data_IF_169925615902
#
_entry.id   IF_169925615902
#
_cell.length_a   1.000
_cell.length_b   1.000
_cell.length_c   1.000
_cell.angle_alpha   90.00
_cell.angle_beta   90.00
_cell.angle_gamma   90.00
#
_symmetry.space_group_name_H-M   'P 1'
#
loop_
_entity.id
_entity.type
_entity.pdbx_description
1 polymer ?
#
# COMPACT_ATOMS: atom_id res chain seq x y z
N UNK A 1 8.00 -39.57 6.72
CA UNK A 1 7.20 -38.41 7.64
C UNK A 1 8.11 -37.34 7.22
N UNK A 2 7.36 -36.27 7.35
CA UNK A 2 8.23 -35.08 7.18
C UNK A 2 8.26 -34.60 8.15
N UNK A 3 9.76 -34.19 8.46
CA UNK A 3 10.53 -33.46 9.83
C UNK A 3 10.07 -32.61 10.31
N UNK A 4 9.64 -31.35 9.60
CA UNK A 4 8.60 -30.29 10.19
C UNK A 4 7.26 -30.20 10.09
N UNK A 5 6.26 -29.89 11.37
CA UNK A 5 5.00 -29.80 10.59
C UNK A 5 4.33 -28.25 10.08
N UNK A 6 4.87 -27.20 10.64
CA UNK A 6 4.64 -26.28 10.45
C UNK A 6 5.52 -24.98 10.53
N UNK A 7 5.41 -23.78 10.24
CA UNK A 7 6.24 -22.87 10.40
C UNK A 7 5.31 -21.97 10.20
N UNK A 8 5.15 -20.50 10.87
CA UNK A 8 4.13 -19.52 11.56
C UNK A 8 4.69 -18.22 11.49
N UNK A 9 5.21 -17.25 10.82
CA UNK A 9 5.31 -16.04 11.48
C UNK A 9 4.47 -15.70 11.96
N UNK A 10 4.90 -14.44 13.26
CA UNK A 10 3.80 -14.32 14.34
C UNK A 10 4.28 -12.39 14.37
N UNK A 11 4.48 -11.67 13.56
CA UNK A 11 4.85 -10.27 13.55
C UNK A 11 4.21 -9.44 14.85
N UNK A 12 4.74 -8.64 15.88
CA UNK A 12 4.18 -8.23 16.90
C UNK A 12 2.85 -7.18 16.38
N UNK A 13 2.89 -6.10 15.60
CA UNK A 13 2.54 -5.97 14.60
C UNK A 13 2.07 -6.22 12.86
N UNK A 14 1.04 -6.27 12.76
CA UNK A 14 0.48 -6.80 11.31
C UNK A 14 0.42 -5.31 10.47
N UNK A 15 -0.18 -4.23 10.83
CA UNK A 15 -0.10 -2.80 10.82
C UNK A 15 1.12 -1.89 10.99
N UNK A 16 1.72 -1.75 9.98
CA UNK A 16 3.33 -0.13 10.54
C UNK A 16 2.32 1.04 10.32
N UNK A 17 1.92 1.88 11.10
CA UNK A 17 1.79 3.04 11.03
C UNK A 17 2.63 3.94 10.88
N UNK A 18 2.97 5.24 9.87
CA UNK A 18 3.56 5.65 9.57
C UNK A 18 2.87 6.81 9.76
N UNK A 19 3.92 7.76 10.54
CA UNK A 19 3.55 9.21 10.69
C UNK A 19 4.04 10.27 9.79
N UNK A 20 3.54 11.58 9.82
CA UNK A 20 4.31 12.62 8.72
C UNK A 20 5.84 12.66 9.32
N UNK A 21 6.26 12.83 10.46
CA UNK A 21 7.00 13.13 11.27
C UNK A 21 8.39 11.56 11.07
N UNK A 22 7.87 10.47 11.02
CA UNK A 22 8.63 9.71 10.70
C UNK A 22 9.68 9.63 9.21
N UNK A 23 9.43 10.92 8.93
CA UNK A 23 10.09 10.54 7.28
C UNK A 23 11.65 10.79 7.56
N UNK A 24 12.52 9.86 7.33
CA UNK A 24 14.17 10.00 7.71
C UNK A 24 14.66 8.99 8.52
N UNK A 25 13.50 8.55 9.43
CA UNK A 25 14.07 7.55 11.08
C UNK A 25 13.69 6.19 10.45
N UNK A 26 14.36 5.00 11.05
CA UNK A 26 13.71 3.86 11.35
C UNK A 26 12.82 3.18 12.13
N UNK A 27 11.98 2.36 11.31
CA UNK A 27 11.34 1.81 12.01
C UNK A 27 11.29 0.32 12.77
N UNK A 28 11.32 -0.17 13.62
CA UNK A 28 11.83 -1.43 13.78
C UNK A 28 10.58 -2.52 14.43
N UNK A 29 10.78 -3.65 13.42
CA UNK A 29 9.55 -4.10 13.15
C UNK A 29 9.96 -6.11 14.04
N UNK A 30 9.11 -6.30 15.13
CA UNK A 30 9.66 -7.10 15.87
C UNK A 30 8.65 -8.52 15.67
N UNK A 31 9.09 -10.06 16.28
CA UNK A 31 8.05 -10.58 16.20
C UNK A 31 9.21 -11.97 16.59
N UNK A 32 7.91 -13.36 16.36
CA UNK A 32 9.01 -14.47 16.69
C UNK A 32 7.98 -15.35 15.04
N UNK A 33 9.18 -16.31 14.54
CA UNK A 33 8.93 -17.69 13.76
C UNK A 33 8.78 -18.52 14.58
N UNK A 34 6.91 -19.21 14.79
CA UNK A 34 7.00 -20.86 15.58
C UNK A 34 7.17 -21.74 14.50
N UNK A 35 7.71 -22.53 14.47
CA UNK A 35 8.50 -23.99 14.08
C UNK A 35 8.12 -25.35 15.33
N UNK A 36 7.31 -25.56 14.51
CA UNK A 36 6.52 -26.84 14.81
C UNK A 36 7.52 -28.33 14.25
N UNK A 37 7.98 -28.72 15.15
CA UNK A 37 8.88 -30.17 14.30
C UNK A 37 7.84 -31.39 15.17
N UNK A 38 8.12 -32.79 14.91
CA UNK A 38 8.77 -33.93 14.70
C UNK A 38 9.08 -34.33 15.59
N UNK A 39 10.89 -34.00 15.31
CA UNK A 39 11.76 -34.83 15.72
C UNK A 39 12.62 -33.51 16.32
N UNK A 40 14.06 -33.77 16.60
CA UNK A 40 14.74 -32.83 16.78
C UNK A 40 15.49 -32.37 14.91
N UNK A 41 15.50 -31.00 14.70
CA UNK A 41 16.55 -30.66 13.17
C UNK A 41 17.44 -29.85 13.40
N UNK A 42 18.21 -30.26 13.26
CA UNK A 42 19.82 -29.14 12.66
C UNK A 42 19.43 -28.45 11.41
N UNK A 43 19.09 -27.28 11.94
CA UNK A 43 19.21 -25.62 10.80
C UNK A 43 20.58 -25.74 10.43
N UNK A 44 20.60 -25.20 9.10
CA UNK A 44 21.65 -24.39 8.73
C UNK A 44 21.16 -22.82 8.91
N UNK A 45 20.30 -21.92 8.67
CA UNK A 45 20.20 -20.65 8.50
C UNK A 45 18.58 -20.33 8.64
N UNK A 46 17.98 -19.88 9.67
CA UNK A 46 16.74 -19.20 9.54
C UNK A 46 16.23 -17.91 9.29
N UNK A 47 16.60 -17.63 8.30
CA UNK A 47 16.49 -16.01 7.56
C UNK A 47 15.00 -15.61 7.04
N UNK A 48 14.78 -14.50 7.37
CA UNK A 48 13.81 -13.68 7.41
C UNK A 48 13.94 -11.79 6.85
N UNK A 49 12.78 -11.92 5.76
CA UNK A 49 12.74 -11.09 4.34
C UNK A 49 11.99 -10.06 4.94
N UNK A 50 11.61 -8.76 5.03
CA UNK A 50 10.70 -7.99 4.84
C UNK A 50 10.52 -7.76 2.96
N UNK A 51 9.93 -8.03 2.56
CA UNK A 51 9.69 -8.07 0.57
C UNK A 51 8.86 -6.74 0.32
N UNK A 52 8.92 -5.71 -0.66
CA UNK A 52 7.72 -4.56 -1.01
C UNK A 52 7.57 -5.47 -2.24
N UNK A 53 6.16 -5.54 -2.94
CA UNK A 53 6.06 -6.28 -4.21
C UNK A 53 4.54 -4.73 -4.86
N UNK A 54 5.46 -4.37 -5.86
CA UNK A 54 4.36 -3.46 -6.80
C UNK A 54 4.33 -3.85 -7.67
N UNK A 55 2.80 -3.84 -8.53
CA UNK A 55 2.34 -4.57 -9.02
C UNK A 55 1.44 -3.31 -10.15
N UNK A 56 1.76 -2.93 -11.21
CA UNK A 56 1.14 -1.99 -12.48
C UNK A 56 0.50 -2.70 -13.35
N UNK A 57 -0.68 -1.93 -13.99
CA UNK A 57 -1.35 -2.62 -15.29
C UNK A 57 -1.32 -1.51 -15.83
N UNK A 58 -0.58 -1.24 -17.31
CA UNK A 58 -0.90 -0.35 -17.88
C UNK A 58 -1.57 -0.75 -19.13
N UNK A 59 -2.67 0.22 -19.63
CA UNK A 59 -2.79 0.12 -20.77
C UNK A 59 -2.11 -0.10 -22.17
N UNK A 60 -1.65 -0.51 -22.38
CA UNK A 60 -0.96 -0.50 -23.72
C UNK A 60 -1.74 -0.15 -24.89
N UNK A 61 -1.76 1.46 -25.38
CA UNK A 61 -2.12 1.96 -26.82
C UNK A 61 -1.47 1.02 -27.87
N UNK A 62 -1.60 -0.16 -28.49
CA UNK A 62 -1.27 -0.84 -29.46
C UNK A 62 -2.26 -0.61 -30.74
N UNK A 63 -1.07 0.66 -31.44
CA UNK A 63 -1.41 1.60 -33.02
C UNK A 63 -1.56 0.08 -33.93
N UNK A 64 -2.91 -0.58 -33.45
CA UNK A 64 -3.02 -1.81 -34.49
C UNK A 64 -3.83 -0.43 -35.55
N UNK A 65 -3.00 -0.40 -36.72
CA UNK A 65 -3.38 0.44 -37.93
C UNK A 65 -4.79 0.47 -38.81
N UNK A 66 -5.06 1.61 -38.74
CA UNK A 66 -6.46 2.09 -39.57
C UNK A 66 -7.92 0.80 -40.28
N UNK A 67 -7.43 0.16 -39.49
CA UNK A 67 -8.93 -0.68 -39.37
C UNK A 67 -9.37 -1.09 -38.19
N UNK A 68 -10.81 -0.06 -38.55
CA UNK A 68 -11.69 -0.44 -37.35
C UNK A 68 -12.45 -1.71 -37.03
N UNK A 69 -11.39 -2.13 -36.17
CA UNK A 69 -12.17 -3.48 -35.54
C UNK A 69 -11.89 -3.46 -33.78
N UNK A 70 -12.94 -3.46 -32.98
CA UNK A 70 -12.98 -3.66 -31.68
C UNK A 70 -11.53 -3.51 -30.79
N UNK A 71 -11.36 -2.36 -30.32
CA UNK A 71 -10.27 -2.28 -29.51
C UNK A 71 -10.43 -3.09 -28.25
N UNK A 72 -9.71 -3.88 -28.58
CA UNK A 72 -9.11 -5.10 -27.48
C UNK A 72 -7.96 -4.32 -26.80
N UNK A 73 -8.58 -3.50 -25.69
CA UNK A 73 -7.56 -3.32 -24.58
C UNK A 73 -6.48 -4.04 -24.10
N UNK A 74 -5.08 -4.36 -24.83
CA UNK A 74 -4.12 -5.46 -24.37
C UNK A 74 -3.41 -4.24 -23.09
N UNK A 75 -3.39 -5.19 -21.79
CA UNK A 75 -3.01 -4.63 -20.84
C UNK A 75 -1.59 -5.14 -20.79
N UNK A 76 -0.94 -4.01 -20.44
CA UNK A 76 1.17 -4.81 -19.79
C UNK A 76 0.88 -4.85 -18.84
N UNK A 77 1.20 -6.06 -18.07
CA UNK A 77 2.01 -6.23 -16.57
C UNK A 77 3.27 -5.99 -16.19
N UNK A 78 3.57 -5.67 -14.89
CA UNK A 78 5.27 -4.55 -14.63
C UNK A 78 4.94 -5.30 -13.39
N UNK A 79 5.60 -5.83 -12.93
CA UNK A 79 5.77 -6.23 -11.50
C UNK A 79 7.05 -6.25 -11.14
N UNK A 80 7.29 -5.68 -9.50
CA UNK A 80 8.30 -5.17 -9.15
C UNK A 80 8.85 -5.14 -7.54
N UNK A 81 9.17 -6.28 -7.55
CA UNK A 81 9.75 -6.43 -5.87
C UNK A 81 11.07 -6.39 -5.22
N UNK A 82 11.43 -5.82 -4.54
CA UNK A 82 12.30 -5.07 -3.70
C UNK A 82 12.10 -5.94 -2.46
N UNK A 83 13.87 -6.17 -1.84
CA UNK A 83 14.13 -6.56 -0.82
C UNK A 83 14.24 -5.08 0.33
N UNK A 84 13.58 -5.13 0.98
CA UNK A 84 13.37 -4.01 1.97
C UNK A 84 14.65 -4.00 2.96
N UNK A 85 14.29 -5.22 3.55
CA UNK A 85 15.57 -5.45 4.97
C UNK A 85 15.44 -7.00 5.40
N UNK A 86 16.13 -7.36 5.88
CA UNK A 86 16.97 -8.79 6.12
C UNK A 86 17.20 -8.85 6.95
N UNK A 87 17.24 -9.71 8.14
CA UNK A 87 17.98 -10.41 8.94
C UNK A 87 18.26 -11.75 8.99
N UNK A 88 19.58 -12.58 9.80
CA UNK A 88 19.54 -13.86 9.91
C UNK A 88 18.86 -14.16 11.36
N UNK A 89 17.88 -14.92 11.81
CA UNK A 89 17.32 -15.02 13.04
C UNK A 89 17.95 -15.97 13.41
N UNK A 90 18.72 -16.86 13.46
CA UNK A 90 19.39 -18.02 13.87
C UNK A 90 20.35 -18.51 12.55
N UNK A 91 21.43 -18.43 13.18
CA UNK A 91 22.84 -19.31 12.36
C UNK A 91 22.34 -20.79 12.83
N UNK A 92 23.41 -21.70 12.14
CA UNK A 92 23.29 -22.88 12.19
C UNK A 92 23.06 -23.76 14.11
N UNK A 93 21.99 -24.53 13.85
CA UNK A 93 21.65 -24.51 15.32
C UNK A 93 20.63 -26.22 15.67
N UNK A 94 20.44 -26.74 16.17
CA UNK A 94 19.50 -27.83 16.73
C UNK A 94 18.37 -27.51 17.08
N UNK A 95 16.95 -27.26 16.11
CA UNK A 95 16.03 -26.98 17.14
C UNK A 95 15.34 -28.89 17.36
N UNK A 96 14.57 -27.96 19.00
CA UNK A 96 14.28 -29.58 19.56
C UNK A 96 12.90 -30.15 19.35
N UNK A 97 12.77 -31.11 19.74
CA UNK A 97 11.13 -31.87 19.24
C UNK A 97 10.01 -30.58 20.11
N UNK A 98 8.78 -30.40 19.43
CA UNK A 98 7.68 -29.60 19.60
C UNK A 98 7.84 -28.43 19.00
N UNK A 99 7.24 -27.28 19.68
CA UNK A 99 7.41 -25.74 19.43
C UNK A 99 8.85 -25.36 19.84
N UNK A 100 9.18 -24.35 18.83
CA UNK A 100 10.49 -23.70 19.12
C UNK A 100 9.86 -22.19 18.14
N UNK A 101 10.30 -21.25 19.40
CA UNK A 101 9.51 -19.56 18.47
C UNK A 101 11.23 -18.81 18.53
N UNK A 102 11.57 -18.30 17.51
CA UNK A 102 12.69 -17.80 17.31
C UNK A 102 12.21 -16.66 16.98
N UNK A 103 12.61 -15.67 18.16
CA UNK A 103 12.25 -14.31 18.29
C UNK A 103 13.34 -13.39 16.86
N UNK A 104 12.80 -12.65 16.20
CA UNK A 104 13.92 -11.82 15.07
C UNK A 104 12.77 -10.34 15.38
N UNK A 105 13.98 -9.22 14.76
CA UNK A 105 13.94 -8.02 15.06
C UNK A 105 14.22 -7.78 13.35
N UNK A 106 13.60 -6.52 12.63
CA UNK A 106 13.71 -6.02 11.50
C UNK A 106 13.74 -4.20 11.76
N UNK A 107 15.42 -3.65 11.18
CA UNK A 107 15.36 -2.25 11.53
C UNK A 107 14.78 -1.57 9.55
N UNK A 108 13.74 -0.86 9.57
CA UNK A 108 13.07 -0.83 7.99
C UNK A 108 13.82 0.85 7.78
N UNK A 109 14.25 1.84 6.84
CA UNK A 109 13.80 2.57 6.44
C UNK A 109 12.58 3.12 5.94
N UNK A 110 12.17 4.08 6.99
CA UNK A 110 10.93 4.53 6.70
C UNK A 110 10.75 5.29 5.66
N UNK A 111 11.99 5.87 4.77
CA UNK A 111 11.79 6.82 3.42
C UNK A 111 11.62 6.04 2.47
N UNK A 112 11.65 4.69 2.25
CA UNK A 112 11.20 3.61 1.13
C UNK A 112 10.14 3.31 1.45
N UNK A 113 9.43 3.21 2.13
CA UNK A 113 8.19 2.72 2.10
C UNK A 113 6.77 3.83 2.27
N UNK A 114 6.09 3.43 1.01
CA UNK A 114 5.12 3.70 0.49
C UNK A 114 4.09 2.81 1.10
N UNK A 115 2.95 3.45 1.38
CA UNK A 115 1.86 3.02 1.90
C UNK A 115 1.33 1.94 1.00
N UNK A 116 0.81 1.15 1.69
CA UNK A 116 -0.14 -0.19 1.08
C UNK A 116 -1.52 -0.01 0.22
N UNK A 117 -1.74 0.13 -0.78
CA UNK A 117 -2.43 0.60 -1.67
C UNK A 117 -2.91 -0.92 -2.44
N UNK A 118 -4.50 -0.90 -2.86
CA UNK A 118 -4.65 -1.75 -3.85
C UNK A 118 -5.85 -1.06 -4.96
N UNK A 119 -5.82 -1.36 -6.36
CA UNK A 119 -6.73 -0.68 -6.94
C UNK A 119 -6.86 -1.30 -8.01
N UNK A 120 -7.80 -1.30 -8.75
CA UNK A 120 -8.24 -2.15 -9.69
C UNK A 120 -7.32 -2.52 -11.08
N UNK A 121 -6.12 -1.59 -10.93
CA UNK A 121 -5.04 -1.49 -12.22
C UNK A 121 -3.51 -1.50 -11.16
N UNK A 122 -3.29 -2.11 -10.06
CA UNK A 122 -2.15 -2.68 -9.84
C UNK A 122 -2.14 -2.39 -7.89
N UNK A 123 -1.28 -2.44 -7.00
CA UNK A 123 -0.87 -2.68 -5.78
C UNK A 123 0.57 -2.30 -5.30
N UNK A 124 0.49 -1.62 -4.17
CA UNK A 124 1.70 -1.66 -3.25
C UNK A 124 1.20 -2.65 -2.02
N UNK A 125 2.64 -4.04 -2.04
CA UNK A 125 1.68 -5.08 -0.88
C UNK A 125 3.47 -5.13 -0.21
N UNK A 126 3.44 -5.64 1.19
CA UNK A 126 4.42 -6.10 1.99
C UNK A 126 4.01 -7.00 2.39
N UNK A 127 5.13 -7.60 2.22
CA UNK A 127 5.28 -9.36 2.95
C UNK A 127 6.52 -9.61 3.98
N UNK A 128 6.41 -10.42 5.22
CA UNK A 128 7.66 -10.96 5.43
C UNK A 128 7.54 -12.18 5.42
N UNK A 129 8.30 -12.89 4.75
CA UNK A 129 8.95 -14.23 4.49
C UNK A 129 9.69 -14.61 5.69
N UNK A 130 9.56 -15.73 5.94
CA UNK A 130 10.88 -16.71 6.86
C UNK A 130 11.29 -17.94 5.86
N UNK A 131 12.65 -18.14 5.83
CA UNK A 131 13.02 -19.35 4.94
C UNK A 131 14.55 -20.01 5.73
N UNK A 132 13.85 -21.04 6.16
CA UNK A 132 14.40 -22.60 7.45
C UNK A 132 15.11 -23.40 6.66
N UNK A 133 16.71 -23.47 6.64
CA UNK A 133 17.13 -24.21 5.45
C UNK A 133 17.66 -25.48 6.63
N UNK A 134 17.46 -26.92 6.24
CA UNK A 134 17.78 -27.75 6.99
C UNK A 134 18.95 -28.56 6.70
N UNK A 135 20.07 -28.63 8.10
CA UNK A 135 21.58 -28.69 7.41
C UNK A 135 21.32 -30.21 6.68
N UNK A 136 22.12 -30.31 5.84
CA UNK A 136 22.67 -31.22 4.96
C UNK A 136 21.21 -32.17 4.30
N UNK A 137 20.76 -30.83 3.88
CA UNK A 137 19.30 -31.56 2.67
C UNK A 137 19.27 -30.20 1.99
N UNK A 138 19.98 -30.66 0.59
CA UNK A 138 20.03 -30.10 -0.54
C UNK A 138 18.94 -29.31 -1.54
N UNK A 139 17.26 -29.25 0.03
CA UNK A 139 16.29 -29.04 -0.86
C UNK A 139 15.78 -27.85 -0.82
N UNK A 140 14.44 -27.45 -1.16
CA UNK A 140 14.04 -26.11 -0.83
C UNK A 140 14.07 -25.98 0.61
N UNK A 141 14.28 -24.74 0.82
CA UNK A 141 13.87 -23.99 2.09
C UNK A 141 12.59 -24.10 2.21
N UNK A 142 12.33 -24.46 4.02
CA UNK A 142 10.60 -24.25 4.42
C UNK A 142 10.45 -23.18 4.32
N UNK A 143 9.82 -22.63 3.52
CA UNK A 143 9.32 -20.93 3.42
C UNK A 143 8.24 -20.97 4.20
N UNK A 144 7.76 -19.46 4.93
CA UNK A 144 6.33 -19.09 5.12
C UNK A 144 5.83 -17.92 5.12
N UNK A 145 5.33 -17.49 4.96
CA UNK A 145 5.12 -15.73 4.78
C UNK A 145 3.32 -15.11 5.38
N UNK A 146 4.36 -13.63 5.78
CA UNK A 146 2.73 -12.99 6.59
C UNK A 146 2.48 -11.83 5.52
N UNK A 147 1.70 -11.31 5.38
CA UNK A 147 1.39 -9.82 4.94
C UNK A 147 1.66 -8.73 6.17
N UNK A 148 2.40 -7.88 5.45
CA UNK A 148 2.15 -6.50 6.40
C UNK A 148 1.46 -5.45 5.96
N UNK A 149 0.56 -5.13 6.20
CA UNK A 149 -0.40 -3.48 6.16
C UNK A 149 1.03 -2.26 6.10
N UNK A 150 1.43 -1.02 4.99
CA UNK A 150 1.91 -0.59 5.54
C UNK A 150 0.70 1.33 5.45
N UNK A 151 0.46 1.94 6.43
CA UNK A 151 0.31 2.90 6.72
C UNK A 151 0.61 3.99 6.97
N UNK A 152 0.67 5.16 5.29
CA UNK A 152 1.42 6.44 5.79
C UNK A 152 0.24 7.30 5.03
N UNK A 153 -0.38 7.74 5.90
CA UNK A 153 -0.93 9.51 5.67
C UNK A 153 -0.10 9.86 4.84
N UNK A 154 -0.97 10.65 3.93
CA UNK A 154 -0.19 11.93 2.91
C UNK A 154 -0.19 12.99 3.98
N UNK A 155 1.14 13.46 4.12
CA UNK A 155 1.44 14.79 5.18
C UNK A 155 0.61 15.64 4.36
N UNK A 156 -0.25 16.54 5.18
CA UNK A 156 -0.70 17.82 4.78
C UNK A 156 0.49 18.91 4.43
N UNK A 157 -0.13 19.48 3.37
CA UNK A 157 1.23 20.65 2.60
C UNK A 157 1.62 21.52 3.79
N UNK A 158 2.42 22.16 4.42
CA UNK A 158 3.25 22.62 5.52
C UNK A 158 2.70 24.14 5.42
N UNK A 159 2.10 24.72 4.17
CA UNK A 159 1.84 25.54 3.90
C UNK A 159 0.77 25.94 3.30
N UNK A 160 -0.59 25.33 4.04
CA UNK A 160 -2.09 24.96 3.77
C UNK A 160 -2.40 24.95 5.34
N UNK A 161 -3.13 26.25 5.18
CA UNK A 161 -4.04 26.13 6.67
C UNK A 161 -4.82 24.93 6.89
N UNK A 162 -5.37 24.49 7.55
CA UNK A 162 -6.45 23.32 7.90
C UNK A 162 -7.79 24.31 7.56
N UNK A 163 -8.70 24.00 6.95
CA UNK A 163 -9.75 24.40 6.56
C UNK A 163 -9.56 25.74 5.52
N UNK A 164 -8.52 25.57 4.94
CA UNK A 164 -8.10 26.83 3.41
C UNK A 164 -9.13 26.76 2.35
N UNK A 165 -9.76 27.57 2.13
CA UNK A 165 -10.79 27.43 0.93
C UNK A 165 -10.54 28.37 -0.51
N UNK A 166 -10.74 27.43 -1.27
CA UNK A 166 -10.43 28.00 -2.68
C UNK A 166 -12.05 28.61 -3.35
N UNK A 167 -12.06 29.53 -4.05
CA UNK A 167 -13.34 30.54 -4.61
C UNK A 167 -13.34 29.81 -5.91
N UNK A 168 -14.18 29.71 -6.82
CA UNK A 168 -14.29 29.60 -7.88
C UNK A 168 -15.70 30.19 -8.73
N UNK A 169 -15.02 31.18 -9.39
CA UNK A 169 -15.98 32.11 -9.72
C UNK A 169 -16.51 31.69 -11.49
N UNK A 170 -17.70 32.42 -11.75
CA UNK A 170 -18.10 32.04 -12.99
C UNK A 170 -19.13 32.39 -13.65
N UNK A 171 -19.80 32.23 -14.62
CA UNK A 171 -20.91 33.04 -15.14
C UNK A 171 -21.14 31.77 -16.60
N UNK A 172 -22.79 31.51 -16.74
CA UNK A 172 -23.10 30.91 -17.92
C UNK A 172 -23.88 32.42 -18.24
N UNK A 173 -23.17 32.62 -19.93
CA UNK A 173 -23.42 33.87 -20.75
C UNK A 173 -25.37 34.08 -20.43
N UNK A 174 -25.81 35.35 -19.75
CA UNK A 174 -27.32 35.55 -20.07
C UNK A 174 -28.24 34.96 -19.25
N UNK A 175 -27.58 33.78 -18.40
CA UNK A 175 -28.50 32.75 -17.11
C UNK A 175 -27.97 32.66 -16.21
N UNK A 176 -27.16 32.53 -15.33
CA UNK A 176 -26.48 32.11 -14.32
C UNK A 176 -25.19 32.86 -13.72
N UNK A 177 -24.58 33.56 -12.57
CA UNK A 177 -23.70 33.59 -12.06
C UNK A 177 -23.45 32.68 -11.00
N UNK A 178 -22.12 32.30 -11.00
CA UNK A 178 -22.15 31.35 -9.66
C UNK A 178 -20.59 31.61 -8.94
N UNK A 179 -20.73 31.28 -7.74
CA UNK A 179 -19.49 31.61 -7.22
C UNK A 179 -19.55 30.27 -6.09
N UNK A 180 -18.57 29.09 -6.28
CA UNK A 180 -17.98 28.05 -5.15
C UNK A 180 -17.16 28.21 -4.42
N UNK A 181 -17.09 28.06 -3.34
CA UNK A 181 -16.13 27.98 -2.20
C UNK A 181 -15.72 26.55 -1.84
N UNK A 182 -14.81 25.49 -2.09
CA UNK A 182 -14.36 24.46 -1.47
C UNK A 182 -13.23 24.14 -1.04
N UNK A 183 -13.14 23.32 0.12
CA UNK A 183 -11.88 23.17 0.64
C UNK A 183 -10.29 22.99 -0.13
N UNK A 184 -9.98 23.63 -0.26
CA UNK A 184 -8.28 23.34 -0.98
C UNK A 184 -7.75 22.46 -0.38
N UNK A 185 -7.96 21.42 0.87
CA UNK A 185 -7.42 20.28 1.31
C UNK A 185 -8.33 19.54 2.28
N UNK A 186 -8.58 18.66 2.38
CA UNK A 186 -9.44 17.67 2.89
C UNK A 186 -8.44 16.33 3.47
N UNK A 187 -8.90 16.25 5.14
CA UNK A 187 -8.07 15.64 6.20
C UNK A 187 -8.26 14.49 6.07
N UNK A 188 -7.86 13.35 6.42
CA UNK A 188 -8.44 12.15 6.61
C UNK A 188 -9.08 12.20 8.23
N UNK A 189 -9.04 12.83 8.61
CA UNK A 189 -9.78 13.22 9.70
C UNK A 189 -11.28 14.21 10.08
N UNK A 190 -11.17 14.77 8.84
CA UNK A 190 -12.55 14.94 8.32
C UNK A 190 -13.82 14.35 8.25
N UNK A 191 -14.65 14.13 8.80
CA UNK A 191 -15.82 13.58 8.80
C UNK A 191 -16.51 14.05 7.74
N UNK A 192 -16.66 15.26 7.53
CA UNK A 192 -17.69 15.75 6.08
C UNK A 192 -16.75 17.12 5.59
N UNK A 193 -17.32 17.55 4.21
CA UNK A 193 -17.11 18.49 3.79
C UNK A 193 -17.95 18.92 3.34
N UNK A 194 -17.40 20.39 3.97
CA UNK A 194 -18.45 21.97 3.21
C UNK A 194 -18.35 22.61 2.28
N UNK A 195 -18.86 22.91 1.24
CA UNK A 195 -19.01 23.16 0.06
C UNK A 195 -20.46 24.54 0.17
N UNK A 196 -20.24 25.59 0.26
CA UNK A 196 -20.69 26.61 0.15
C UNK A 196 -20.90 26.88 -1.40
N UNK A 197 -22.19 27.56 -1.97
CA UNK A 197 -22.27 27.86 -3.14
C UNK A 197 -23.45 29.04 -2.98
N UNK A 198 -23.03 29.96 -4.53
CA UNK A 198 -24.08 31.22 -4.38
C UNK A 198 -24.48 31.12 -6.02
N UNK A 199 -25.52 30.91 -6.16
CA UNK A 199 -26.13 30.83 -7.92
C UNK A 199 -26.91 32.18 -7.76
N UNK A 200 -26.66 33.02 -8.48
CA UNK A 200 -27.41 34.13 -8.94
C UNK A 200 -27.85 34.24 -10.32
N UNK A 201 -29.21 33.84 -10.50
CA UNK A 201 -29.63 34.14 -11.92
C UNK A 201 -29.49 36.03 -12.47
N UNK A 202 -29.52 35.88 -13.39
CA UNK A 202 -29.54 36.64 -13.99
C UNK A 202 -30.84 37.23 -15.05
N UNK A 203 -30.85 36.40 -15.70
CA UNK A 203 -33.04 36.01 -16.38
C UNK A 203 -33.69 34.83 -16.05
N UNK A 204 -34.72 35.44 -16.44
CA UNK A 204 -35.66 34.23 -16.36
C UNK A 204 -35.89 33.19 -16.42
N UNK A 205 -34.90 32.55 -17.35
CA UNK A 205 -34.04 31.61 -17.77
C UNK A 205 -33.08 30.64 -17.14
N UNK A 206 -33.01 31.70 -15.87
CA UNK A 206 -31.49 31.57 -15.63
C UNK A 206 -31.49 30.82 -13.98
N UNK A 207 -33.39 30.25 -13.74
CA UNK A 207 -33.27 29.48 -12.61
C UNK A 207 -32.55 28.27 -12.46
N UNK A 208 -31.92 27.79 -11.58
CA UNK A 208 -31.04 26.55 -11.64
C UNK A 208 -32.09 25.15 -10.94
N UNK A 209 -32.36 24.16 -11.66
CA UNK A 209 -33.23 23.18 -11.16
C UNK A 209 -33.20 22.13 -10.29
N UNK A 210 -31.12 22.00 -10.83
CA UNK A 210 -30.57 21.01 -9.97
C UNK A 210 -28.96 21.41 -9.90
N UNK A 211 -28.60 20.80 -9.05
CA UNK A 211 -27.21 20.67 -8.82
C UNK A 211 -27.18 19.19 -8.21
N UNK A 212 -25.65 19.17 -8.89
CA UNK A 212 -25.07 17.45 -8.94
C UNK A 212 -23.70 18.34 -8.43
N UNK A 213 -22.94 17.55 -7.71
CA UNK A 213 -21.75 17.48 -6.65
C UNK A 213 -21.17 16.01 -7.20
N UNK A 214 -20.55 15.84 -7.91
CA UNK A 214 -19.34 14.59 -8.03
C UNK A 214 -18.22 14.40 -7.65
N UNK A 215 -17.73 13.17 -6.60
CA UNK A 215 -16.52 13.32 -6.17
C UNK A 215 -16.04 12.23 -7.05
N UNK A 216 -14.81 12.89 -7.64
CA UNK A 216 -14.19 11.47 -9.06
C UNK A 216 -12.30 11.25 -8.39
N UNK A 217 -12.33 10.02 -8.38
CA UNK A 217 -10.77 9.61 -8.20
C UNK A 217 -10.53 10.01 -9.00
N UNK A 218 -9.33 10.47 -9.35
CA UNK A 218 -8.42 10.29 -10.67
C UNK A 218 -6.73 10.06 -10.03
N UNK A 219 -6.87 8.37 -10.53
CA UNK A 219 -5.61 8.15 -10.50
C UNK A 219 -4.65 7.99 -11.43
N UNK A 220 -3.68 8.44 -11.53
CA UNK A 220 -2.28 8.71 -12.87
C UNK A 220 -1.39 7.90 -12.38
N UNK A 221 -1.21 7.20 -13.93
CA UNK A 221 0.02 5.95 -13.61
C UNK A 221 1.25 6.76 -13.85
N UNK A 222 2.35 7.01 -13.41
CA UNK A 222 3.52 8.16 -13.68
C UNK A 222 4.40 6.51 -13.83
#
# INVERSE_FOLDING_TARGET
MKELIGCQILPSVKTIALTAQNNGESYTLRGSIRVVLNKAVKIQTADLLLLSESKIMVESDKDMGKDKVKKDVAFTNYTHTNIIAECNVRGKTTLNFGVNDLEWELTLPTKNLYGSVECKYGYVRYKVISNIMQSGLFGAPFSSEVAIKVERPHPLPANIKPNSVATFRGKRDGKVAYEFEVPKVVGSEQSAIEIMMKLTPMTKDGWVRLVTIDLEEVTQYK
#
